data_IF_816011242940
#
_entry.id   IF_816011242940
#
_cell.length_a   1.000
_cell.length_b   1.000
_cell.length_c   1.000
_cell.angle_alpha   90.00
_cell.angle_beta   90.00
_cell.angle_gamma   90.00
#
_symmetry.space_group_name_H-M   'P 1'
#
loop_
_entity.id
_entity.type
_entity.pdbx_description
1 polymer ?
#
# COMPACT_ATOMS: atom_id res chain seq x y z
N UNK A 1 -13.87 5.24 8.20
CA UNK A 1 -12.87 4.68 8.64
C UNK A 1 -12.95 3.78 7.73
N UNK A 2 -11.62 3.15 6.72
CA UNK A 2 -10.71 2.51 6.04
C UNK A 2 -10.24 1.67 6.33
N UNK A 3 -10.01 0.17 6.42
CA UNK A 3 -8.77 -0.58 6.41
C UNK A 3 -8.06 -1.49 5.32
N UNK A 4 -7.26 -1.49 5.11
CA UNK A 4 -6.65 -2.36 3.78
C UNK A 4 -5.53 -2.90 4.51
N UNK A 5 -5.55 -4.43 4.09
CA UNK A 5 -4.19 -5.33 4.53
C UNK A 5 -3.86 -5.79 3.02
N UNK A 6 -2.27 -5.56 2.52
CA UNK A 6 -2.07 -5.97 1.28
C UNK A 6 -1.51 -7.17 1.50
N UNK A 7 -1.77 -8.70 0.97
CA UNK A 7 -1.41 -9.80 1.16
C UNK A 7 -0.19 -10.26 -0.24
N UNK A 8 0.30 -9.51 -0.42
CA UNK A 8 1.46 -9.69 -1.73
C UNK A 8 0.62 -9.75 -2.92
N UNK A 9 1.78 -9.56 -4.13
CA UNK A 9 1.38 -9.44 -5.50
C UNK A 9 1.67 -10.69 -6.07
N UNK A 10 0.54 -11.47 -6.74
CA UNK A 10 0.12 -12.76 -6.98
C UNK A 10 0.51 -13.94 -6.42
N UNK A 11 1.15 -13.84 -5.29
CA UNK A 11 1.56 -15.11 -4.56
C UNK A 11 1.00 -14.76 -3.00
N UNK A 12 0.40 -15.59 -2.44
CA UNK A 12 -0.02 -15.14 -0.30
C UNK A 12 1.28 -14.61 -0.03
N UNK A 13 1.16 -13.60 0.77
CA UNK A 13 2.44 -13.00 1.45
C UNK A 13 4.12 -12.79 1.10
N UNK A 14 3.66 -13.22 -0.45
CA UNK A 14 4.89 -12.61 -1.25
C UNK A 14 5.21 -11.70 -2.68
N UNK A 15 5.95 -11.13 -2.90
CA UNK A 15 6.13 -10.83 -4.14
C UNK A 15 6.07 -9.25 -4.24
N UNK A 16 6.54 -7.93 -4.75
CA UNK A 16 6.76 -6.75 -4.44
C UNK A 16 5.85 -5.92 -5.44
N UNK A 17 5.33 -5.33 -4.70
CA UNK A 17 4.35 -4.61 -5.53
C UNK A 17 4.76 -3.21 -6.20
N UNK A 18 4.42 -3.39 -7.92
CA UNK A 18 4.57 -2.68 -8.82
C UNK A 18 4.47 -0.79 -8.32
N UNK A 19 5.23 -0.56 -9.10
CA UNK A 19 5.45 1.39 -9.13
C UNK A 19 3.22 1.81 -9.36
N UNK A 20 3.51 1.03 -10.67
CA UNK A 20 2.25 1.32 -10.88
C UNK A 20 0.69 1.07 -9.72
N UNK A 21 0.91 -0.20 -9.45
CA UNK A 21 0.16 -0.58 -8.18
C UNK A 21 -0.04 0.07 -7.27
N UNK A 22 1.14 0.32 -6.80
CA UNK A 22 1.35 1.69 -5.64
C UNK A 22 1.13 3.24 -5.84
N UNK A 23 1.05 3.62 -7.00
CA UNK A 23 0.30 4.94 -7.94
C UNK A 23 -1.50 4.63 -7.25
N UNK A 24 -1.84 3.77 -8.38
CA UNK A 24 -3.01 3.34 -7.99
C UNK A 24 -3.64 3.60 -6.47
N UNK A 25 -3.00 2.47 -5.69
CA UNK A 25 -3.20 2.92 -4.17
C UNK A 25 -3.28 3.94 -3.46
N UNK A 26 -2.12 4.76 -4.01
CA UNK A 26 -2.11 6.15 -3.51
C UNK A 26 -3.54 7.03 -4.43
N UNK A 27 -4.12 6.93 -5.44
CA UNK A 27 -4.78 7.92 -5.91
C UNK A 27 -5.95 7.07 -4.84
N UNK A 28 -6.61 5.55 -4.77
CA UNK A 28 -7.48 5.20 -4.47
C UNK A 28 -7.62 5.67 -2.46
N UNK A 29 -6.14 5.52 -1.78
CA UNK A 29 -6.26 6.05 -0.36
C UNK A 29 -6.93 7.93 -0.40
N UNK A 30 -6.25 8.64 -1.44
CA UNK A 30 -6.29 10.31 -1.35
C UNK A 30 -7.55 10.72 -1.37
N UNK A 31 -8.13 9.68 -2.68
CA UNK A 31 -9.97 9.55 -2.63
C UNK A 31 -10.97 9.31 -1.05
N UNK A 32 -10.41 8.46 -0.46
CA UNK A 32 -10.74 8.18 0.69
C UNK A 32 -10.73 9.12 1.73
N UNK A 33 -9.63 9.74 1.85
CA UNK A 33 -9.12 10.90 2.68
C UNK A 33 -10.30 12.02 2.33
N UNK A 34 -10.51 12.21 1.26
CA UNK A 34 -11.16 13.87 0.54
C UNK A 34 -12.32 13.10 1.17
N UNK A 35 -12.91 11.97 0.94
CA UNK A 35 -14.30 11.86 1.83
C UNK A 35 -14.16 11.98 3.51
N UNK A 36 -13.37 12.38 3.67
CA UNK A 36 -13.39 12.78 5.57
C UNK A 36 -12.53 11.73 6.03
N UNK A 37 -12.61 10.49 5.43
CA UNK A 37 -12.08 8.50 6.53
C UNK A 37 -10.81 8.90 6.46
N UNK A 38 -10.30 8.68 7.62
CA UNK A 38 -9.31 7.73 8.59
C UNK A 38 -8.98 6.76 7.67
N UNK A 39 -8.06 6.46 7.18
CA UNK A 39 -7.04 5.38 6.45
C UNK A 39 -6.14 4.94 7.15
N UNK A 40 -6.38 3.29 7.22
CA UNK A 40 -5.19 2.31 7.62
C UNK A 40 -4.86 1.27 7.22
N UNK A 41 -3.64 1.41 6.67
CA UNK A 41 -3.34 0.79 5.39
C UNK A 41 -1.84 -0.05 5.46
N UNK A 42 -1.94 -1.20 5.43
CA UNK A 42 -0.46 -2.63 6.06
C UNK A 42 -0.41 -2.98 4.96
N UNK A 43 0.95 -3.15 4.74
CA UNK A 43 1.62 -4.48 3.94
C UNK A 43 1.52 -5.36 4.60
N UNK A 44 1.50 -7.08 4.35
CA UNK A 44 1.78 -8.43 4.86
C UNK A 44 2.47 -9.11 4.18
N UNK A 45 3.16 -8.80 3.01
CA UNK A 45 4.10 -9.32 2.01
C UNK A 45 5.60 -9.26 2.73
N UNK A 46 5.05 -10.27 3.74
CA UNK A 46 7.09 -10.38 4.10
C UNK A 46 7.44 -11.49 4.00
N UNK A 47 6.71 -12.51 3.53
CA UNK A 47 7.41 -14.24 2.61
C UNK A 47 8.02 -13.59 2.02
N UNK A 48 9.43 -13.99 2.13
CA UNK A 48 10.77 -14.54 1.12
C UNK A 48 11.52 -13.34 1.58
N UNK A 49 11.80 -12.24 0.58
CA UNK A 49 12.84 -11.34 0.28
C UNK A 49 12.13 -9.92 1.65
N UNK A 50 10.94 -9.92 1.84
CA UNK A 50 10.67 -8.91 3.30
C UNK A 50 10.24 -7.98 2.70
N UNK A 51 9.58 -7.76 1.79
CA UNK A 51 9.24 -6.46 0.59
C UNK A 51 8.22 -5.71 1.76
N UNK A 52 7.45 -5.96 2.68
CA UNK A 52 6.54 -4.93 3.30
C UNK A 52 7.14 -3.82 3.64
N UNK A 53 7.94 -3.36 4.42
CA UNK A 53 8.65 -2.38 4.82
C UNK A 53 9.30 -1.33 3.98
N UNK A 54 9.77 -1.82 2.76
CA UNK A 54 10.05 -1.57 1.24
C UNK A 54 8.75 -0.85 0.81
N UNK A 55 7.81 -1.67 0.31
CA UNK A 55 6.77 -1.52 -0.03
C UNK A 55 5.91 -0.18 0.54
N UNK A 56 5.25 -0.16 1.43
CA UNK A 56 5.03 0.49 2.77
C UNK A 56 5.50 1.88 2.76
N UNK A 57 7.40 1.77 2.39
CA UNK A 57 7.76 3.27 2.41
C UNK A 57 7.76 3.92 1.11
N UNK A 58 7.32 2.98 -0.42
CA UNK A 58 7.19 3.30 -1.71
C UNK A 58 6.10 4.27 -1.71
N UNK A 59 5.07 3.59 -0.64
CA UNK A 59 3.70 3.71 -0.91
C UNK A 59 3.73 5.51 0.39
N UNK A 60 4.82 5.45 1.18
CA UNK A 60 4.39 6.65 2.12
C UNK A 60 4.99 8.13 1.39
N UNK A 61 5.82 7.95 0.49
CA UNK A 61 6.58 8.54 0.03
C UNK A 61 5.71 9.29 -1.51
N UNK A 62 4.60 8.22 -1.84
CA UNK A 62 3.70 8.88 -3.06
C UNK A 62 2.66 9.85 -2.43
N UNK A 63 2.43 9.41 -1.21
CA UNK A 63 1.15 9.82 -0.39
C UNK A 63 1.94 11.84 0.56
N UNK A 64 3.02 11.41 0.38
CA UNK A 64 4.06 12.78 1.12
C UNK A 64 3.74 13.91 -0.07
N UNK A 65 4.06 13.53 -1.35
CA UNK A 65 4.20 14.37 -2.64
C UNK A 65 2.75 15.40 -3.24
N UNK A 66 1.83 15.50 -2.17
CA UNK A 66 0.65 15.66 -2.71
C UNK A 66 0.04 17.23 -1.99
#
# INVERSE_FOLDING_TARGET
>A
WVYVRLHGAGEAYRGRYSDAALDDWARQIRDWMDEGRDVYFYFNNTAGEGHAPHDAQRLRKRLATG
#
